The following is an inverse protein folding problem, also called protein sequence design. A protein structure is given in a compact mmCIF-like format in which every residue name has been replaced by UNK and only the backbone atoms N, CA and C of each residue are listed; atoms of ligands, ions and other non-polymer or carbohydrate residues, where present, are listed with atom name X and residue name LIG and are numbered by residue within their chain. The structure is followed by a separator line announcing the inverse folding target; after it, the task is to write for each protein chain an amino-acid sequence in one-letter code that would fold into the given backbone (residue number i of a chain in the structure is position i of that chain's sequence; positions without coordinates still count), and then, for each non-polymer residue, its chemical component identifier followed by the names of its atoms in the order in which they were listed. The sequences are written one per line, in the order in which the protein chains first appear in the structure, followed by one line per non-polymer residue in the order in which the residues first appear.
data_IF_287503391176
#
_entry.id   IF_287503391176
#
_cell.length_a   1.000
_cell.length_b   1.000
_cell.length_c   1.000
_cell.angle_alpha   90.00
_cell.angle_beta   90.00
_cell.angle_gamma   90.00
#
_symmetry.space_group_name_H-M   'P 1'
#
loop_
_entity.id
_entity.type
_entity.pdbx_description
1 polymer ?
#
# COMPACT_ATOMS: atom_id res chain seq x y z
N UNK A 1 -10.68 -63.66 69.08
CA UNK A 1 -10.92 -62.14 68.78
C UNK A 1 -9.92 -61.24 69.10
N UNK A 2 -8.96 -61.46 67.88
CA UNK A 2 -7.43 -60.41 67.87
C UNK A 2 -8.51 -59.16 66.24
N UNK A 3 -8.39 -58.19 66.73
CA UNK A 3 -8.73 -57.04 66.41
C UNK A 3 -7.37 -55.98 65.97
N UNK A 4 -6.60 -56.45 65.26
CA UNK A 4 -5.60 -55.77 65.01
C UNK A 4 -6.20 -54.29 64.34
N UNK A 5 -5.96 -53.25 64.61
CA UNK A 5 -6.24 -51.54 64.74
C UNK A 5 -5.26 -51.55 63.27
N UNK A 6 -5.66 -51.61 62.41
CA UNK A 6 -4.67 -50.52 61.01
C UNK A 6 -4.86 -49.03 61.71
N UNK A 7 -3.60 -48.38 62.28
CA UNK A 7 -3.84 -47.31 62.08
C UNK A 7 -3.31 -47.25 60.51
N UNK A 8 -3.74 -46.35 59.94
CA UNK A 8 -4.05 -45.74 58.64
C UNK A 8 -2.51 -44.59 58.97
N UNK A 9 -1.26 -44.91 59.04
CA UNK A 9 -0.09 -44.44 59.01
C UNK A 9 -0.14 -43.56 57.77
N UNK A 10 -0.66 -42.17 57.68
CA UNK A 10 -0.50 -41.21 56.30
C UNK A 10 1.04 -41.12 56.17
N UNK A 11 1.97 -41.38 55.29
CA UNK A 11 2.70 -41.65 54.64
C UNK A 11 3.19 -40.10 54.57
N UNK A 12 3.80 -39.03 55.06
CA UNK A 12 4.61 -37.63 54.82
C UNK A 12 5.41 -37.76 53.83
N UNK A 13 5.38 -37.73 52.44
CA UNK A 13 6.35 -37.04 51.42
C UNK A 13 6.97 -35.66 51.50
N UNK A 14 8.09 -35.99 51.54
CA UNK A 14 8.62 -34.31 51.82
C UNK A 14 9.57 -34.12 50.72
N UNK A 15 9.73 -33.48 49.74
CA UNK A 15 10.98 -33.17 48.62
C UNK A 15 11.59 -32.02 49.36
N UNK A 16 12.75 -32.53 49.44
CA UNK A 16 14.04 -30.59 49.40
C UNK A 16 14.80 -30.56 48.18
N UNK A 17 14.76 -29.89 47.82
CA UNK A 17 15.91 -29.17 46.61
C UNK A 17 16.52 -27.88 47.28
N UNK A 18 18.17 -28.50 46.64
CA UNK A 18 18.78 -27.97 47.19
C UNK A 18 19.79 -27.44 46.11
N UNK A 19 19.70 -25.88 45.70
CA UNK A 19 20.68 -25.11 44.72
C UNK A 19 21.52 -24.47 45.31
N UNK A 20 22.63 -24.48 45.31
CA UNK A 20 23.87 -23.68 45.59
C UNK A 20 24.55 -23.11 44.40
N UNK A 21 25.05 -22.19 44.35
CA UNK A 21 25.69 -21.49 43.69
C UNK A 21 27.00 -22.41 43.05
N UNK A 22 27.36 -22.23 41.54
CA UNK A 22 27.99 -22.80 40.72
C UNK A 22 28.07 -24.70 40.97
N UNK A 23 27.08 -24.94 41.45
CA UNK A 23 26.88 -26.65 42.01
C UNK A 23 25.10 -27.26 41.11
N UNK A 24 25.69 -28.39 40.89
CA UNK A 24 24.24 -29.13 40.22
C UNK A 24 23.60 -29.21 41.06
N UNK A 25 22.14 -28.84 40.63
CA UNK A 25 21.07 -29.04 41.96
C UNK A 25 20.74 -30.88 42.97
N UNK A 26 20.49 -30.57 43.69
CA UNK A 26 20.28 -31.98 44.19
C UNK A 26 18.52 -31.73 44.73
N UNK A 27 17.68 -33.18 44.70
CA UNK A 27 16.66 -33.12 44.93
C UNK A 27 16.73 -34.58 45.78
N UNK A 28 16.07 -34.37 47.10
CA UNK A 28 16.43 -35.35 48.38
C UNK A 28 14.72 -35.71 48.21
N UNK A 29 14.61 -36.92 48.40
CA UNK A 29 12.94 -37.36 48.68
C UNK A 29 12.96 -37.96 50.29
N UNK A 30 12.32 -37.67 51.11
CA UNK A 30 12.07 -37.75 52.74
C UNK A 30 10.55 -39.11 52.96
N UNK A 31 10.47 -39.76 53.70
CA UNK A 31 9.28 -40.95 53.28
C UNK A 31 9.24 -40.80 55.05
N UNK A 32 8.68 -40.50 56.27
CA UNK A 32 8.90 -40.39 57.52
C UNK A 32 9.74 -39.51 58.12
N UNK A 33 10.29 -38.34 57.29
CA UNK A 33 11.41 -38.28 57.76
C UNK A 33 13.05 -38.69 57.60
N UNK A 34 13.07 -39.98 56.91
CA UNK A 34 13.52 -40.67 56.66
C UNK A 34 14.12 -40.33 54.85
N UNK A 35 15.44 -40.11 54.69
CA UNK A 35 15.66 -40.49 53.20
C UNK A 35 15.95 -41.34 52.61
N UNK A 36 14.96 -40.85 51.46
CA UNK A 36 14.72 -42.13 50.59
C UNK A 36 15.10 -42.51 49.25
N UNK A 37 15.78 -40.83 48.81
CA UNK A 37 16.22 -41.03 47.41
C UNK A 37 16.95 -39.79 47.69
N UNK A 38 18.06 -39.41 46.67
CA UNK A 38 19.08 -38.63 46.63
C UNK A 38 19.07 -38.70 44.68
N UNK A 39 18.59 -37.48 44.01
CA UNK A 39 19.28 -37.50 42.37
C UNK A 39 19.90 -36.31 42.56
N UNK A 40 21.15 -35.87 41.66
CA UNK A 40 21.50 -34.52 41.20
C UNK A 40 20.88 -34.69 39.71
N UNK A 41 20.58 -33.43 39.54
CA UNK A 41 19.57 -32.77 38.23
C UNK A 41 20.14 -31.92 37.79
N UNK A 42 20.55 -31.74 36.41
CA UNK A 42 21.03 -30.55 35.69
C UNK A 42 19.91 -29.29 36.23
N UNK A 43 20.26 -28.22 35.89
CA UNK A 43 19.29 -26.80 36.17
C UNK A 43 17.63 -26.55 35.15
N UNK A 44 18.46 -27.00 33.76
CA UNK A 44 17.66 -27.14 33.34
C UNK A 44 16.28 -28.39 33.44
N UNK A 45 16.49 -29.40 33.56
CA UNK A 45 15.43 -30.57 33.96
C UNK A 45 14.57 -30.32 35.07
N UNK A 46 15.53 -29.41 36.03
CA UNK A 46 14.73 -28.96 37.66
C UNK A 46 13.99 -27.74 37.08
N UNK A 47 14.16 -27.02 36.02
CA UNK A 47 13.45 -25.75 35.60
C UNK A 47 12.28 -26.29 34.83
N UNK A 48 12.43 -27.39 33.74
CA UNK A 48 11.43 -27.93 32.88
C UNK A 48 10.57 -28.79 33.85
N UNK A 49 10.79 -29.14 35.30
CA UNK A 49 10.19 -30.03 35.89
C UNK A 49 8.91 -28.62 36.75
N UNK A 50 9.42 -27.44 37.37
CA UNK A 50 8.98 -26.47 38.02
C UNK A 50 8.09 -25.88 37.23
N UNK A 51 8.03 -25.53 35.73
CA UNK A 51 7.73 -24.74 34.87
C UNK A 51 6.34 -25.92 34.17
N UNK A 52 6.91 -27.35 33.85
CA UNK A 52 5.57 -27.95 33.28
C UNK A 52 4.38 -28.35 34.19
N UNK A 53 4.78 -28.03 35.87
CA UNK A 53 3.36 -28.02 36.56
C UNK A 53 3.12 -26.63 37.14
N UNK A 54 4.01 -25.56 36.55
CA UNK A 54 3.39 -23.72 36.74
C UNK A 54 1.83 -23.57 35.91
N UNK A 55 1.35 -22.53 36.71
CA UNK A 55 0.10 -21.79 35.57
C UNK A 55 0.82 -21.29 34.36
N UNK A 56 0.42 -21.07 33.73
CA UNK A 56 0.83 -20.55 32.23
C UNK A 56 0.99 -19.00 32.97
N UNK A 57 -0.04 -17.93 33.13
CA UNK A 57 0.08 -16.91 33.90
C UNK A 57 1.28 -16.57 34.84
N UNK A 58 1.76 -17.53 35.77
CA UNK A 58 2.59 -17.07 36.23
C UNK A 58 4.42 -16.98 35.21
N UNK A 59 4.32 -18.44 34.55
CA UNK A 59 5.35 -18.13 33.33
C UNK A 59 5.21 -16.85 32.64
N UNK A 60 3.99 -16.32 31.73
CA UNK A 60 4.16 -15.15 31.35
C UNK A 60 4.35 -14.02 32.01
N UNK A 61 4.22 -14.07 33.86
CA UNK A 61 3.84 -12.75 34.44
C UNK A 61 5.70 -12.81 34.90
N UNK A 62 6.19 -13.80 34.86
CA UNK A 62 8.36 -13.92 35.32
C UNK A 62 8.44 -13.36 33.89
N UNK A 63 8.42 -13.41 32.68
CA UNK A 63 8.53 -13.32 31.10
C UNK A 63 8.54 -11.89 30.93
N UNK A 64 7.32 -11.44 31.42
CA UNK A 64 7.19 -10.05 30.78
C UNK A 64 7.59 -9.02 31.79
N UNK A 65 6.54 -9.02 32.96
CA UNK A 65 6.70 -7.97 34.02
C UNK A 65 8.08 -8.68 34.63
N UNK A 66 9.06 -9.11 35.32
CA UNK A 66 9.97 -9.11 36.05
C UNK A 66 11.15 -9.55 35.11
N UNK A 67 11.49 -9.75 33.89
CA UNK A 67 12.65 -10.32 32.98
C UNK A 67 12.69 -9.32 31.74
N UNK A 68 11.86 -8.60 31.21
CA UNK A 68 11.85 -7.46 30.28
C UNK A 68 13.35 -6.99 29.80
N UNK A 69 13.97 -6.76 30.50
CA UNK A 69 15.06 -6.14 30.66
C UNK A 69 16.18 -7.29 29.88
N UNK A 70 16.24 -7.93 31.08
CA UNK A 70 17.17 -9.50 30.85
C UNK A 70 16.30 -10.37 29.32
N UNK A 71 15.16 -10.24 28.41
CA UNK A 71 14.56 -10.48 27.33
C UNK A 71 14.91 -9.75 26.37
N UNK A 72 15.31 -8.18 26.74
CA UNK A 72 15.97 -7.52 25.54
C UNK A 72 17.24 -7.78 25.79
N UNK A 73 17.99 -7.62 26.52
CA UNK A 73 19.23 -8.00 26.84
C UNK A 73 19.73 -9.46 25.66
N UNK A 74 18.90 -10.04 25.57
CA UNK A 74 18.63 -11.63 25.50
C UNK A 74 18.68 -11.64 23.51
N UNK A 75 17.82 -10.59 23.58
CA UNK A 75 17.44 -10.57 21.68
C UNK A 75 18.57 -9.73 21.49
N UNK A 76 19.14 -8.86 21.90
CA UNK A 76 20.25 -7.92 21.63
C UNK A 76 21.47 -9.07 21.64
N UNK A 77 21.65 -10.26 22.09
CA UNK A 77 23.23 -10.84 22.13
C UNK A 77 22.29 -12.27 20.35
N UNK A 78 21.22 -12.37 20.15
CA UNK A 78 21.29 -12.96 19.21
C UNK A 78 21.56 -12.12 18.22
N UNK A 79 22.59 -12.46 17.58
CA UNK A 79 23.28 -11.90 16.64
C UNK A 79 22.38 -12.33 15.12
N UNK A 80 22.54 -11.29 14.18
CA UNK A 80 21.68 -11.82 12.86
C UNK A 80 22.32 -12.57 11.64
N UNK A 81 23.59 -12.66 12.38
CA UNK A 81 24.42 -13.96 11.13
C UNK A 81 24.34 -15.25 11.94
N UNK A 82 24.14 -15.54 12.73
CA UNK A 82 24.16 -17.01 13.48
C UNK A 82 23.40 -17.61 14.44
N UNK A 83 23.11 -18.57 13.24
CA UNK A 83 21.65 -19.38 13.53
C UNK A 83 20.52 -18.91 13.36
N UNK A 84 20.13 -18.87 12.23
CA UNK A 84 18.94 -18.91 11.69
C UNK A 84 17.87 -20.13 12.41
N UNK A 85 16.77 -19.12 12.86
CA UNK A 85 15.35 -20.33 13.52
C UNK A 85 15.65 -20.04 14.80
N UNK A 86 16.36 -19.51 15.71
CA UNK A 86 15.82 -19.93 17.44
C UNK A 86 15.04 -18.89 17.95
N UNK A 87 15.11 -17.68 17.67
CA UNK A 87 14.22 -16.81 18.13
C UNK A 87 12.64 -16.70 17.07
N UNK A 88 12.65 -17.05 15.70
CA UNK A 88 11.90 -17.02 15.17
C UNK A 88 11.30 -18.34 15.37
N UNK A 89 11.62 -19.26 15.78
CA UNK A 89 10.78 -20.46 16.61
C UNK A 89 10.18 -20.20 17.87
N UNK A 90 11.36 -20.02 18.75
CA UNK A 90 10.54 -19.18 19.62
C UNK A 90 9.06 -18.59 19.29
N UNK A 91 9.35 -17.68 19.43
CA UNK A 91 8.48 -16.48 18.71
C UNK A 91 7.00 -17.12 18.27
N UNK A 92 6.61 -18.33 16.69
CA UNK A 92 6.33 -18.92 16.24
C UNK A 92 5.52 -20.07 17.59
N UNK A 93 6.11 -20.45 18.37
CA UNK A 93 6.06 -21.23 19.41
C UNK A 93 4.84 -20.87 20.52
N UNK A 94 5.70 -19.45 20.83
CA UNK A 94 4.96 -18.57 21.81
C UNK A 94 3.41 -18.36 21.11
N UNK A 95 3.40 -17.76 20.14
CA UNK A 95 2.22 -17.70 19.28
C UNK A 95 0.99 -18.15 18.71
N UNK A 96 1.69 -19.45 19.17
CA UNK A 96 0.76 -20.80 18.88
C UNK A 96 0.23 -21.47 19.76
N UNK A 97 1.33 -20.98 20.95
CA UNK A 97 0.65 -21.79 22.72
C UNK A 97 0.10 -20.65 23.45
N UNK A 98 -0.25 -19.45 22.60
CA UNK A 98 -0.83 -18.28 23.25
C UNK A 98 -2.42 -19.09 24.22
N UNK A 99 -2.72 -19.25 25.30
CA UNK A 99 -4.39 -19.24 26.02
C UNK A 99 -5.06 -17.89 25.44
N UNK A 100 -6.28 -18.41 25.02
CA UNK A 100 -7.31 -17.18 24.21
C UNK A 100 -7.09 -16.44 25.86
N UNK A 101 -7.07 -16.71 27.12
CA UNK A 101 -7.28 -15.67 28.31
C UNK A 101 -5.86 -15.00 28.28
N UNK A 102 -5.32 -14.89 28.15
CA UNK A 102 -3.77 -14.34 27.83
C UNK A 102 -3.80 -13.39 26.92
N UNK A 103 -4.63 -13.35 25.70
CA UNK A 103 -4.86 -12.55 24.79
C UNK A 103 -5.49 -11.40 25.36
N UNK A 104 -6.22 -11.24 26.36
CA UNK A 104 -6.98 -10.10 26.88
C UNK A 104 -6.00 -9.64 28.25
N UNK A 105 -4.77 -9.67 28.05
CA UNK A 105 -3.98 -9.01 28.63
C UNK A 105 -3.17 -7.76 28.01
N UNK A 106 -3.29 -6.48 28.70
CA UNK A 106 -2.34 -5.54 28.34
C UNK A 106 -0.89 -5.91 28.28
N UNK A 107 -0.75 -6.73 29.13
CA UNK A 107 0.94 -6.79 29.15
C UNK A 107 1.46 -7.90 28.03
N UNK A 108 0.04 -8.74 27.18
CA UNK A 108 0.56 -9.44 25.61
C UNK A 108 0.51 -8.28 24.73
N UNK A 109 -0.09 -7.34 24.72
CA UNK A 109 0.19 -6.05 24.03
C UNK A 109 0.76 -5.70 23.79
N UNK A 110 1.49 -5.11 25.04
CA UNK A 110 2.85 -4.52 25.19
C UNK A 110 4.07 -5.51 24.60
N UNK A 111 4.08 -7.03 24.90
CA UNK A 111 4.88 -7.96 24.84
C UNK A 111 5.06 -8.05 23.05
N UNK A 112 3.88 -8.21 22.52
CA UNK A 112 3.45 -8.41 21.20
C UNK A 112 4.28 -6.87 20.67
N UNK A 113 3.52 -5.88 20.69
CA UNK A 113 4.45 -4.65 20.20
C UNK A 113 5.98 -4.74 20.91
N UNK A 114 6.69 -4.96 21.03
CA UNK A 114 8.19 -5.24 21.63
C UNK A 114 9.06 -6.23 20.61
N UNK A 115 8.51 -7.08 20.33
CA UNK A 115 8.58 -8.26 19.39
C UNK A 115 8.44 -7.76 18.27
N UNK A 116 7.23 -7.04 17.52
CA UNK A 116 7.09 -6.40 16.26
C UNK A 116 8.19 -5.52 15.99
N UNK A 117 8.49 -4.52 16.87
CA UNK A 117 9.11 -3.35 17.16
C UNK A 117 10.91 -4.00 16.65
N UNK A 118 11.37 -4.93 17.38
CA UNK A 118 12.42 -6.04 17.14
C UNK A 118 12.49 -6.73 15.50
N UNK A 119 11.42 -6.98 15.08
CA UNK A 119 11.35 -7.40 13.56
C UNK A 119 11.79 -6.28 12.71
N UNK A 120 11.52 -5.61 12.96
CA UNK A 120 11.87 -3.85 12.20
C UNK A 120 13.38 -3.85 11.82
N UNK A 121 14.11 -4.43 13.18
CA UNK A 121 15.62 -4.25 12.85
C UNK A 121 16.04 -5.42 12.64
N UNK A 122 15.61 -6.83 12.74
CA UNK A 122 16.52 -7.90 11.96
C UNK A 122 15.59 -8.21 10.85
N UNK A 123 16.59 -9.06 9.80
CA UNK A 123 16.44 -9.26 8.82
C UNK A 123 15.41 -10.49 8.11
N UNK A 124 14.42 -10.81 8.57
CA UNK A 124 13.47 -11.52 8.58
C UNK A 124 12.58 -11.67 7.13
N UNK A 125 13.06 -13.23 6.21
CA UNK A 125 12.91 -13.72 5.23
C UNK A 125 11.18 -13.35 5.04
N UNK A 126 10.47 -13.15 4.14
CA UNK A 126 9.32 -13.01 3.31
C UNK A 126 8.41 -14.33 4.01
N UNK A 127 9.14 -15.77 3.70
CA UNK A 127 8.86 -16.53 4.56
C UNK A 127 8.47 -17.02 5.62
N UNK A 128 9.63 -16.35 6.22
CA UNK A 128 8.99 -16.43 7.66
C UNK A 128 8.17 -15.91 8.57
N UNK A 129 8.16 -14.48 7.66
CA UNK A 129 6.93 -13.58 8.22
C UNK A 129 5.51 -14.26 7.64
N UNK A 130 5.20 -15.09 6.68
CA UNK A 130 4.21 -15.73 6.04
C UNK A 130 3.59 -16.65 7.23
N UNK A 131 4.04 -17.61 8.39
CA UNK A 131 3.38 -18.15 9.01
C UNK A 131 2.70 -17.76 10.41
N UNK A 132 4.32 -16.42 10.95
CA UNK A 132 3.49 -15.39 12.28
C UNK A 132 2.20 -15.28 11.71
N UNK A 133 2.46 -14.36 10.78
CA UNK A 133 1.04 -12.94 9.97
C UNK A 133 -0.68 -14.25 10.03
N UNK A 134 0.09 -15.65 9.43
CA UNK A 134 -0.87 -16.62 9.34
C UNK A 134 -1.53 -17.16 10.54
N UNK A 135 -1.03 -17.75 11.57
CA UNK A 135 -1.38 -17.66 13.36
C UNK A 135 -2.28 -16.70 13.32
N UNK A 136 -1.25 -15.70 13.39
CA UNK A 136 -1.96 -13.97 13.97
C UNK A 136 -3.48 -13.64 13.73
N UNK A 137 -3.35 -13.83 12.25
CA UNK A 137 -4.91 -13.96 11.30
C UNK A 137 -6.11 -14.73 12.26
N UNK A 138 -5.41 -16.09 12.09
CA UNK A 138 -6.26 -16.85 13.01
C UNK A 138 -6.92 -16.96 14.48
N UNK A 139 -5.56 -16.39 15.50
CA UNK A 139 -6.01 -15.53 16.68
C UNK A 139 -6.54 -14.55 16.63
N UNK A 140 -6.36 -13.54 16.00
CA UNK A 140 -7.13 -12.34 16.05
C UNK A 140 -9.07 -12.94 15.11
N UNK A 141 -9.03 -13.50 14.81
CA UNK A 141 -10.44 -14.40 14.33
C UNK A 141 -10.78 -14.82 15.60
N UNK A 142 -10.08 -15.10 16.48
CA UNK A 142 -10.77 -16.25 17.53
C UNK A 142 -10.53 -14.83 18.74
N UNK A 143 -9.98 -14.03 18.87
CA UNK A 143 -9.84 -12.77 19.68
C UNK A 143 -11.27 -12.08 20.03
N UNK A 144 -11.27 -11.33 21.21
CA UNK A 144 -12.68 -10.66 21.49
C UNK A 144 -11.85 -9.20 20.66
N UNK A 145 -13.42 -8.63 20.15
CA UNK A 145 -13.88 -7.26 19.80
C UNK A 145 -13.51 -6.23 20.54
N UNK A 146 -12.34 -6.13 21.26
CA UNK A 146 -12.47 -5.16 22.42
C UNK A 146 -11.65 -4.13 21.92
N UNK A 147 -12.07 -2.64 22.39
CA UNK A 147 -11.24 -1.24 21.79
C UNK A 147 -9.42 -1.32 22.68
N UNK A 148 -8.89 -1.97 23.45
CA UNK A 148 -7.93 -1.93 23.74
C UNK A 148 -6.82 -2.73 22.91
N UNK A 149 -7.19 -3.58 21.90
CA UNK A 149 -6.43 -4.00 20.77
C UNK A 149 -6.47 -3.37 19.53
N UNK A 150 -6.96 -2.17 19.55
CA UNK A 150 -7.13 -1.17 18.27
C UNK A 150 -5.32 -0.38 17.85
N UNK A 151 -4.63 -0.39 19.10
CA UNK A 151 -3.68 0.05 18.49
C UNK A 151 -2.67 -0.55 18.41
N UNK A 152 -2.29 -2.13 18.90
CA UNK A 152 -2.17 -3.33 17.97
C UNK A 152 -2.54 -3.00 16.59
N UNK A 153 -3.46 -3.30 16.49
CA UNK A 153 -3.82 -3.46 15.08
C UNK A 153 -3.42 -2.93 14.08
N UNK A 154 -3.44 -1.22 14.30
CA UNK A 154 -2.74 -0.04 13.88
C UNK A 154 -1.13 -0.18 13.29
N UNK A 155 -0.59 -0.55 14.47
CA UNK A 155 0.91 -0.73 14.73
C UNK A 155 1.18 -1.85 13.63
N UNK A 156 0.17 -3.14 13.32
CA UNK A 156 0.55 -4.12 12.77
C UNK A 156 0.62 -3.29 11.38
N UNK A 157 -0.47 -3.19 10.72
CA UNK A 157 -1.08 -2.30 9.70
C UNK A 157 0.08 -1.37 9.03
N UNK A 158 0.78 -0.31 9.80
CA UNK A 158 1.30 0.38 10.03
C UNK A 158 2.63 -0.35 9.21
N UNK A 159 3.31 -1.58 10.00
CA UNK A 159 4.10 -2.21 10.04
C UNK A 159 3.87 -3.21 8.09
N UNK A 160 3.13 -3.64 8.00
CA UNK A 160 2.52 -3.99 6.68
C UNK A 160 2.67 -3.53 5.52
N UNK A 161 2.06 -1.96 5.58
CA UNK A 161 2.18 -1.13 4.99
C UNK A 161 3.26 -0.25 4.43
N UNK A 162 4.16 -0.22 5.71
CA UNK A 162 5.20 0.60 5.75
C UNK A 162 6.57 -0.06 5.44
N UNK A 163 6.47 -2.14 5.46
CA UNK A 163 7.71 -2.22 5.28
C UNK A 163 7.48 -2.56 3.22
N UNK A 164 8.79 -2.79 2.90
CA UNK A 164 9.00 -2.25 1.35
C UNK A 164 9.48 -3.54 0.73
N UNK A 165 9.42 -4.46 1.63
CA UNK A 165 9.69 -5.97 1.22
C UNK A 165 8.26 -6.82 0.77
N UNK A 166 8.48 -6.87 -0.71
CA UNK A 166 7.75 -7.34 -1.50
C UNK A 166 7.41 -9.25 -0.71
N UNK A 167 6.52 -8.85 0.42
CA UNK A 167 6.04 -10.27 0.74
C UNK A 167 4.49 -10.45 0.09
N UNK A 168 3.97 -11.73 0.30
CA UNK A 168 3.33 -12.45 -0.24
C UNK A 168 1.50 -11.56 -0.39
N UNK A 169 1.41 -10.98 -1.48
CA UNK A 169 0.18 -10.21 -1.58
C UNK A 169 -0.97 -10.83 -0.94
N UNK A 170 -1.59 -12.10 -1.42
CA UNK A 170 -2.49 -12.62 -0.77
C UNK A 170 -2.76 -12.85 0.69
N UNK A 171 -1.36 -12.76 1.74
CA UNK A 171 -1.28 -12.51 2.88
C UNK A 171 -1.80 -11.20 3.33
N UNK A 172 -1.38 -10.62 2.85
CA UNK A 172 -1.36 -8.85 3.26
C UNK A 172 -2.87 -8.85 2.88
N UNK A 173 -3.48 -9.75 1.80
CA UNK A 173 -4.85 -9.03 1.47
C UNK A 173 -6.00 -9.60 2.47
N UNK A 174 -5.40 -11.23 3.06
CA UNK A 174 -6.89 -11.79 4.33
C UNK A 174 -6.06 -10.96 5.23
N UNK A 175 -4.90 -10.52 5.83
CA UNK A 175 -4.95 -9.49 6.93
C UNK A 175 -5.79 -8.50 6.97
N UNK A 176 -5.59 -7.65 5.72
CA UNK A 176 -6.36 -6.51 5.42
C UNK A 176 -7.62 -6.73 5.64
N UNK A 177 -7.82 -7.75 4.88
CA UNK A 177 -9.95 -8.29 4.71
C UNK A 177 -10.15 -8.74 6.60
N UNK A 178 -9.42 -9.66 6.74
CA UNK A 178 -9.54 -10.01 8.14
C UNK A 178 -9.90 -8.78 9.65
N UNK A 179 -8.45 -7.61 9.60
CA UNK A 179 -8.72 -6.61 10.16
C UNK A 179 -9.78 -5.29 9.85
N UNK A 180 -10.02 -5.27 8.88
CA UNK A 180 -11.17 -4.47 8.42
C UNK A 180 -12.39 -5.09 8.28
N UNK A 181 -12.75 -6.49 8.41
CA UNK A 181 -14.05 -7.10 8.93
C UNK A 181 -14.30 -6.98 10.30
N UNK A 182 -13.13 -6.79 11.07
CA UNK A 182 -13.16 -7.39 12.47
C UNK A 182 -13.22 -5.50 12.90
N UNK A 183 -12.37 -4.65 12.27
CA UNK A 183 -12.96 -3.01 12.62
C UNK A 183 -13.98 -2.43 12.48
N UNK A 184 -14.62 -3.13 11.60
CA UNK A 184 -15.93 -2.18 10.76
C UNK A 184 -17.29 -1.82 11.91
N UNK A 185 -17.45 -2.71 13.19
CA UNK A 185 -17.85 -2.79 13.89
C UNK A 185 -17.44 -1.99 15.60
N UNK A 186 -16.12 -1.49 14.88
CA UNK A 186 -15.67 -0.03 16.20
C UNK A 186 -16.08 1.10 16.22
N UNK A 187 -16.39 1.37 17.48
CA UNK A 187 -16.73 2.89 17.24
C UNK A 187 -15.61 4.11 16.58
N UNK A 188 -14.52 3.62 16.56
CA UNK A 188 -13.51 4.68 15.94
C UNK A 188 -13.06 4.10 14.79
N UNK A 189 -14.31 3.96 13.61
CA UNK A 189 -14.24 3.47 12.66
C UNK A 189 -13.77 4.84 11.54
N UNK A 190 -13.91 5.98 12.30
CA UNK A 190 -13.13 7.10 11.36
C UNK A 190 -11.76 6.96 11.67
N UNK A 191 -11.13 7.18 12.78
CA UNK A 191 -9.54 6.32 12.67
C UNK A 191 -8.70 5.75 12.21
N UNK A 192 -9.27 4.33 11.59
CA UNK A 192 -8.53 3.13 10.73
C UNK A 192 -9.26 3.88 9.57
N UNK A 193 -9.95 4.56 9.11
CA UNK A 193 -10.52 4.71 7.65
C UNK A 193 -9.89 6.19 7.02
N UNK A 194 -8.97 6.46 8.03
CA UNK A 194 -8.07 7.98 7.87
C UNK A 194 -6.64 7.31 7.91
N UNK A 195 -6.29 5.95 8.65
CA UNK A 195 -5.22 5.48 8.23
C UNK A 195 -5.41 4.75 6.96
N UNK A 196 -6.31 3.45 6.93
CA UNK A 196 -5.88 3.16 5.30
C UNK A 196 -6.25 4.15 4.45
N UNK A 197 -6.58 5.20 4.63
CA UNK A 197 -7.03 6.37 3.55
C UNK A 197 -5.00 6.87 3.31
N UNK A 198 -4.68 7.28 4.58
CA UNK A 198 -2.79 7.37 4.50
C UNK A 198 -2.25 6.43 4.12
N UNK A 199 -2.29 5.29 3.93
CA UNK A 199 -1.60 4.05 3.41
C UNK A 199 -2.21 3.54 1.98
N UNK A 200 -3.30 4.11 1.40
CA UNK A 200 -3.91 4.15 0.08
C UNK A 200 -3.05 3.68 -1.17
N UNK A 201 -2.21 4.74 -0.92
CA UNK A 201 -0.96 5.18 -2.05
C UNK A 201 0.03 4.35 -1.97
N UNK A 202 0.46 3.28 -0.96
CA UNK A 202 1.29 2.15 -0.67
C UNK A 202 0.82 0.96 -1.12
N UNK A 203 -0.39 0.91 -1.14
CA UNK A 203 -0.99 -0.94 -1.26
C UNK A 203 -0.83 -0.64 -2.91
N UNK A 204 -0.49 -2.24 -3.26
CA UNK A 204 -0.83 -2.68 -4.68
C UNK A 204 -1.88 -2.42 -5.59
N UNK A 205 -1.95 -2.04 -6.71
CA UNK A 205 -2.65 -1.14 -7.29
C UNK A 205 -4.02 -2.86 -8.01
N UNK A 206 -3.25 -3.32 -7.70
CA UNK A 206 -3.65 -5.08 -7.64
C UNK A 206 -4.77 -5.35 -6.95
N UNK A 207 -4.71 -5.17 -5.37
CA UNK A 207 -5.29 -5.19 -4.37
C UNK A 207 -6.31 -4.03 -4.94
N UNK A 208 -6.30 -3.21 -5.32
CA UNK A 208 -7.50 -1.88 -5.49
C UNK A 208 -8.03 -2.57 -6.34
N UNK A 209 -7.51 -2.75 -7.51
CA UNK A 209 -8.40 -3.43 -8.82
C UNK A 209 -9.24 -4.66 -8.37
N UNK A 210 -8.89 -5.65 -7.30
CA UNK A 210 -9.76 -6.66 -7.18
C UNK A 210 -10.33 -6.36 -6.42
N UNK A 211 -10.12 -5.67 -5.13
CA UNK A 211 -11.58 -5.16 -4.23
C UNK A 211 -12.61 -4.42 -5.10
N UNK A 212 -12.02 -3.84 -6.39
CA UNK A 212 -13.05 -3.04 -6.62
C UNK A 212 -13.87 -4.31 -7.79
N UNK A 213 -13.55 -5.03 -8.26
CA UNK A 213 -13.68 -6.35 -8.73
C UNK A 213 -14.91 -7.32 -8.15
N UNK A 214 -14.33 -7.80 -7.08
CA UNK A 214 -14.92 -8.04 -6.00
C UNK A 214 -16.69 -7.42 -5.80
N UNK A 215 -16.37 -5.96 -5.20
CA UNK A 215 -17.66 -5.58 -5.62
C UNK A 215 -18.86 -5.28 -6.79
N UNK A 216 -17.89 -5.73 -7.61
CA UNK A 216 -18.76 -5.77 -8.91
C UNK A 216 -19.42 -7.06 -9.59
N UNK A 217 -19.08 -8.10 -8.10
CA UNK A 217 -19.62 -9.41 -8.82
C UNK A 217 -21.20 -10.08 -8.89
N UNK A 218 -21.77 -9.07 -7.83
CA UNK A 218 -23.07 -8.62 -8.17
C UNK A 218 -23.78 -7.46 -9.25
N UNK A 219 -24.51 -8.46 -10.59
CA UNK A 219 -24.67 -7.69 -11.20
C UNK A 219 -25.49 -6.81 -11.64
N UNK A 220 -25.32 -5.92 -10.91
CA UNK A 220 -24.91 -4.34 -11.26
C UNK A 220 -24.25 -3.25 -11.83
N UNK A 221 -24.78 -2.79 -12.79
CA UNK A 221 -23.94 -1.86 -13.78
C UNK A 221 -23.85 -0.86 -12.64
N UNK A 222 -22.49 -0.92 -12.39
CA UNK A 222 -22.18 0.43 -11.54
C UNK A 222 -21.54 1.71 -12.55
N UNK A 223 -22.56 2.61 -12.90
CA UNK A 223 -21.99 3.88 -13.51
C UNK A 223 -21.23 5.10 -12.86
N UNK A 224 -19.71 4.62 -13.09
CA UNK A 224 -19.02 5.38 -11.97
C UNK A 224 -18.68 7.00 -12.95
N UNK A 225 -19.52 7.34 -13.95
CA UNK A 225 -19.47 8.47 -14.10
C UNK A 225 -20.39 8.36 -15.72
N UNK A 226 -21.40 9.41 -15.70
CA UNK A 226 -22.27 9.86 -16.68
C UNK A 226 -22.32 11.67 -16.92
N UNK A 227 -21.12 11.68 -17.57
CA UNK A 227 -21.10 13.46 -18.12
C UNK A 227 -21.57 13.32 -20.09
N UNK A 228 -21.78 14.47 -20.19
CA UNK A 228 -22.02 15.28 -21.21
C UNK A 228 -20.23 15.41 -22.12
N UNK A 229 -20.29 14.53 -23.11
CA UNK A 229 -19.08 14.32 -23.68
C UNK A 229 -19.66 15.79 -24.89
N UNK A 230 -18.48 16.70 -24.70
CA UNK A 230 -18.84 17.82 -25.81
C UNK A 230 -18.41 16.84 -27.28
N UNK A 231 -18.98 17.94 -28.18
CA UNK A 231 -19.00 17.12 -29.18
C UNK A 231 -17.67 17.11 -30.50
N UNK A 232 -17.09 15.84 -30.78
CA UNK A 232 -16.20 15.89 -31.23
C UNK A 232 -15.05 15.69 -30.64
N UNK A 233 -15.01 15.35 -29.07
CA UNK A 233 -13.79 15.31 -28.56
C UNK A 233 -13.99 13.76 -28.67
N UNK A 234 -12.27 13.69 -29.08
CA UNK A 234 -11.87 11.62 -29.51
C UNK A 234 -11.89 11.43 -28.28
N UNK A 235 -11.46 11.76 -27.14
CA UNK A 235 -10.85 11.27 -25.55
C UNK A 235 -11.15 12.11 -24.23
N UNK A 236 -11.27 11.57 -23.12
CA UNK A 236 -11.59 12.57 -21.91
C UNK A 236 -10.32 11.49 -20.99
N UNK A 237 -9.74 12.67 -20.38
CA UNK A 237 -8.74 12.28 -19.22
C UNK A 237 -9.93 13.30 -18.08
N UNK A 238 -9.75 12.34 -16.41
CA UNK A 238 -10.15 13.01 -15.83
C UNK A 238 -9.44 12.51 -14.57
N UNK A 239 -8.94 13.66 -13.70
CA UNK A 239 -7.55 13.34 -12.50
C UNK A 239 -8.16 13.85 -11.52
N UNK A 240 -7.49 14.46 -10.58
CA UNK A 240 -8.05 15.32 -9.54
C UNK A 240 -7.77 16.66 -9.56
N UNK A 241 -7.23 17.11 -10.27
CA UNK A 241 -7.43 18.53 -10.84
C UNK A 241 -8.36 19.06 -11.61
N UNK A 242 -9.34 18.04 -12.27
CA UNK A 242 -10.04 18.31 -13.24
C UNK A 242 -10.40 17.22 -14.68
N UNK A 243 -10.92 17.85 -15.56
CA UNK A 243 -11.11 16.92 -17.11
C UNK A 243 -10.57 17.93 -18.08
N UNK A 244 -9.94 16.50 -18.65
CA UNK A 244 -9.23 17.44 -19.84
C UNK A 244 -9.97 16.36 -21.43
N UNK A 245 -10.25 17.24 -22.54
CA UNK A 245 -11.05 17.06 -23.65
C UNK A 245 -10.10 16.86 -24.58
N UNK A 246 -9.81 16.43 -25.26
CA UNK A 246 -8.97 15.54 -26.31
C UNK A 246 -9.91 16.04 -27.51
N UNK A 247 -8.86 16.72 -28.55
CA UNK A 247 -9.76 16.58 -29.74
C UNK A 247 -8.41 16.62 -31.01
N UNK A 248 -8.60 15.05 -31.32
CA UNK A 248 -7.97 14.78 -32.48
C UNK A 248 -8.20 14.81 -33.88
N UNK A 249 -7.69 15.98 -34.73
CA UNK A 249 -8.02 16.33 -35.91
C UNK A 249 -7.22 15.50 -36.70
N UNK A 250 -8.14 15.25 -37.80
CA UNK A 250 -6.85 14.19 -39.15
C UNK A 250 -6.41 15.25 -39.73
N UNK A 251 -5.15 15.03 -40.47
CA UNK A 251 -4.42 15.46 -41.10
C UNK A 251 -5.28 16.17 -42.45
N UNK A 252 -5.05 17.31 -42.28
CA UNK A 252 -6.25 17.82 -43.88
C UNK A 252 -5.45 19.31 -44.15
N UNK A 253 -5.84 19.89 -45.09
CA UNK A 253 -5.86 20.82 -45.77
C UNK A 253 -6.54 22.29 -45.33
N UNK A 254 -6.34 23.18 -44.75
CA UNK A 254 -7.48 24.23 -44.21
C UNK A 254 -7.07 25.48 -45.03
N UNK A 255 -8.04 26.48 -45.06
CA UNK A 255 -8.06 27.95 -45.12
C UNK A 255 -7.47 28.12 -43.82
N UNK A 256 -6.47 29.31 -44.62
CA UNK A 256 -6.00 30.33 -43.12
C UNK A 256 -5.70 31.67 -43.51
N UNK A 257 -5.61 32.35 -42.13
CA UNK A 257 -4.51 33.80 -42.67
C UNK A 257 -3.71 34.13 -41.93
N UNK A 258 -2.93 34.64 -42.65
CA UNK A 258 -1.45 35.56 -42.44
C UNK A 258 -1.91 37.22 -41.97
N UNK A 259 -2.27 37.68 -40.78
CA UNK A 259 -2.41 38.80 -40.80
C UNK A 259 -3.99 38.94 -41.53
N UNK A 260 -3.69 39.70 -42.55
CA UNK A 260 -5.30 39.79 -43.03
C UNK A 260 -5.26 39.39 -44.61
N UNK A 261 -4.33 38.71 -45.04
CA UNK A 261 -4.05 37.74 -46.49
C UNK A 261 -4.64 36.59 -45.97
N UNK A 262 -5.44 36.22 -46.64
CA UNK A 262 -5.97 34.63 -46.94
C UNK A 262 -5.27 33.50 -47.59
N UNK A 263 -5.01 32.24 -47.02
CA UNK A 263 -4.05 31.12 -47.43
C UNK A 263 -4.99 30.29 -48.38
N UNK A 264 -5.54 29.64 -49.23
CA UNK A 264 -6.25 28.36 -49.05
C UNK A 264 -5.12 27.57 -48.98
N UNK A 265 -6.11 26.06 -49.27
CA UNK A 265 -5.47 24.44 -49.06
C UNK A 265 -4.50 25.00 -48.66
N UNK A 266 -3.35 24.94 -46.94
CA UNK A 266 -2.51 24.95 -46.02
C UNK A 266 -2.39 23.90 -45.63
N UNK A 267 -1.56 22.56 -45.99
CA UNK A 267 -2.01 21.53 -45.28
C UNK A 267 -1.30 21.64 -44.07
N UNK A 268 -2.13 21.26 -43.25
CA UNK A 268 -1.33 20.81 -41.21
C UNK A 268 -1.21 19.64 -41.37
N UNK A 269 -0.59 19.17 -40.56
CA UNK A 269 -0.26 17.86 -40.05
C UNK A 269 -1.58 17.83 -39.01
N UNK A 270 -1.61 15.92 -38.72
CA UNK A 270 -2.71 15.59 -37.78
C UNK A 270 -2.39 16.56 -36.10
N UNK A 271 -3.82 17.02 -35.91
CA UNK A 271 -3.57 18.21 -34.44
C UNK A 271 -4.19 17.57 -33.52
N UNK A 272 -3.57 17.67 -32.11
CA UNK A 272 -4.42 17.13 -30.89
C UNK A 272 -4.32 18.66 -30.42
N UNK A 273 -5.63 18.98 -29.66
CA UNK A 273 -5.39 20.12 -28.82
C UNK A 273 -6.52 19.28 -27.47
N UNK A 274 -5.55 19.83 -26.53
CA UNK A 274 -5.97 19.60 -24.96
C UNK A 274 -6.90 20.86 -24.19
N UNK A 275 -7.72 20.23 -24.15
CA UNK A 275 -8.61 21.80 -23.14
C UNK A 275 -9.36 21.02 -22.09
N UNK A 276 -8.26 21.65 -20.97
CA UNK A 276 -8.41 21.40 -19.50
C UNK A 276 -9.63 22.21 -18.85
N UNK A 277 -10.69 21.64 -18.50
CA UNK A 277 -11.79 22.39 -17.30
C UNK A 277 -11.57 21.92 -16.01
N UNK A 278 -11.52 22.76 -14.90
CA UNK A 278 -11.87 22.77 -13.69
C UNK A 278 -13.03 22.56 -13.54
N UNK A 279 -13.22 22.09 -12.10
CA UNK A 279 -14.99 21.98 -11.01
C UNK A 279 -15.69 22.17 -11.43
N UNK A 280 -15.41 23.96 -11.97
CA UNK A 280 -16.58 24.56 -12.10
C UNK A 280 -17.58 24.77 -13.67
N UNK A 281 -16.34 24.03 -14.56
CA UNK A 281 -16.40 24.22 -15.69
C UNK A 281 -16.07 25.17 -16.37
N UNK A 282 -15.12 25.63 -15.92
CA UNK A 282 -14.21 27.12 -16.89
C UNK A 282 -12.79 26.40 -17.59
N UNK A 283 -12.74 26.86 -18.50
CA UNK A 283 -11.02 26.35 -19.41
C UNK A 283 -10.17 26.75 -18.61
N UNK A 284 -9.71 26.63 -18.23
CA UNK A 284 -7.95 26.72 -17.41
C UNK A 284 -6.80 26.97 -18.06
N UNK A 285 -6.97 25.92 -19.29
CA UNK A 285 -5.89 25.95 -20.37
C UNK A 285 -6.07 24.63 -21.29
N UNK A 286 -5.07 25.53 -22.41
CA UNK A 286 -5.70 25.16 -23.75
C UNK A 286 -4.18 24.85 -24.59
N UNK A 287 -3.86 23.70 -25.21
CA UNK A 287 -2.98 23.47 -25.58
C UNK A 287 -3.05 22.71 -26.95
N UNK A 288 -1.96 22.69 -27.66
CA UNK A 288 -1.99 22.34 -29.35
C UNK A 288 -0.58 21.50 -29.56
N UNK A 289 -0.89 20.50 -29.94
CA UNK A 289 0.56 19.76 -30.77
C UNK A 289 0.15 18.76 -31.61
N UNK A 290 0.75 18.37 -32.47
CA UNK A 290 1.00 17.69 -33.63
C UNK A 290 1.28 16.48 -33.24
N UNK A 291 0.76 15.57 -34.30
CA UNK A 291 1.39 13.90 -33.85
C UNK A 291 1.52 13.55 -35.64
N UNK A 292 2.06 12.41 -35.00
CA UNK A 292 3.00 11.66 -36.56
C UNK A 292 2.02 10.59 -37.03
N UNK A 293 1.52 10.14 -38.15
CA UNK A 293 0.86 9.06 -38.81
C UNK A 293 -0.44 9.16 -38.73
N UNK A 294 -1.33 7.61 -38.44
CA UNK A 294 -2.64 7.54 -37.85
C UNK A 294 -2.70 6.84 -36.88
N UNK A 295 -1.93 6.52 -36.69
CA UNK A 295 -2.06 5.51 -35.15
C UNK A 295 -3.05 5.95 -34.24
N UNK A 296 -4.34 5.14 -33.73
CA UNK A 296 -5.14 5.42 -32.80
C UNK A 296 -3.83 6.09 -31.24
N UNK A 297 -4.55 7.10 -30.99
CA UNK A 297 -3.87 7.81 -29.57
C UNK A 297 -3.82 6.91 -28.50
N UNK A 298 -3.13 6.90 -28.06
CA UNK A 298 -2.83 5.72 -26.60
C UNK A 298 -1.80 7.13 -25.37
N UNK A 299 -1.94 6.74 -24.26
CA UNK A 299 -1.48 7.79 -23.07
C UNK A 299 0.21 8.01 -23.37
N UNK A 300 1.31 6.94 -24.16
CA UNK A 300 2.69 7.46 -24.37
C UNK A 300 2.99 7.81 -25.74
N UNK A 301 1.83 8.08 -26.50
CA UNK A 301 1.95 9.11 -27.98
C UNK A 301 2.66 10.33 -27.79
N UNK A 302 3.94 10.26 -28.38
CA UNK A 302 4.78 11.87 -27.89
C UNK A 302 4.22 12.43 -29.34
N UNK A 303 4.23 13.88 -28.76
CA UNK A 303 3.62 14.92 -28.99
C UNK A 303 5.09 15.86 -30.00
N UNK A 304 4.53 16.83 -31.03
CA UNK A 304 5.39 17.25 -31.92
C UNK A 304 4.62 18.73 -31.76
N UNK A 305 5.44 19.68 -31.96
CA UNK A 305 5.21 21.11 -32.16
C UNK A 305 4.56 21.24 -33.19
N UNK A 306 3.75 22.23 -32.77
CA UNK A 306 2.47 22.74 -34.32
C UNK A 306 3.46 23.55 -35.01
N UNK A 307 3.90 23.21 -36.45
CA UNK A 307 4.53 24.24 -36.97
C UNK A 307 4.24 25.22 -37.79
N UNK A 308 3.29 26.02 -37.36
CA UNK A 308 2.71 27.39 -37.55
C UNK A 308 3.22 28.39 -36.13
N UNK A 309 2.41 29.44 -36.22
CA UNK A 309 2.64 30.52 -34.95
C UNK A 309 1.05 30.31 -33.78
N UNK A 310 1.69 31.20 -32.55
CA UNK A 310 0.36 31.04 -31.69
C UNK A 310 0.14 30.26 -30.80
N UNK A 311 1.38 28.82 -30.87
CA UNK A 311 1.82 27.97 -29.88
C UNK A 311 2.84 28.24 -29.67
N UNK A 312 3.38 28.09 -28.42
CA UNK A 312 4.34 27.99 -27.69
C UNK A 312 5.34 26.47 -28.03
N UNK A 313 6.25 26.81 -27.17
CA UNK A 313 7.47 25.61 -27.36
C UNK A 313 6.79 24.66 -26.13
N UNK A 314 5.93 24.82 -25.56
CA UNK A 314 5.19 23.89 -24.36
C UNK A 314 4.06 23.21 -24.56
N UNK A 315 3.37 23.70 -26.33
CA UNK A 315 2.12 23.52 -26.72
C UNK A 315 1.10 24.51 -26.33
N UNK A 316 1.16 25.34 -24.89
CA UNK A 316 0.35 26.46 -24.70
C UNK A 316 0.18 27.57 -25.98
N UNK A 317 -1.57 27.58 -25.93
CA UNK A 317 -1.73 28.06 -27.04
C UNK A 317 -1.68 29.83 -26.72
N UNK A 318 -1.18 30.50 -27.26
CA UNK A 318 -1.04 32.30 -27.15
C UNK A 318 -2.39 32.79 -27.97
N UNK A 319 -3.28 32.11 -27.38
CA UNK A 319 -4.98 33.10 -28.01
C UNK A 319 -5.59 33.39 -26.73
N UNK A 320 -6.28 34.86 -26.60
CA UNK A 320 -6.83 35.35 -25.54
C UNK A 320 -8.47 35.33 -26.17
N UNK A 321 -8.98 35.08 -24.53
CA UNK A 321 -10.47 34.62 -24.67
C UNK A 321 -11.41 32.99 -25.04
N UNK A 322 -10.45 32.65 -25.00
CA UNK A 322 -10.94 31.11 -25.34
C UNK A 322 -11.72 30.72 -23.82
N UNK A 323 -12.05 31.64 -22.75
CA UNK A 323 -12.02 30.91 -21.45
C UNK A 323 -13.84 30.85 -21.41
N UNK A 324 -14.27 31.63 -22.36
CA UNK A 324 -15.34 32.02 -22.15
C UNK A 324 -16.38 31.00 -23.64
N UNK A 325 -15.78 30.24 -24.09
CA UNK A 325 -15.74 29.51 -25.40
C UNK A 325 -16.36 28.30 -25.95
N UNK A 326 -17.36 27.69 -26.24
CA UNK A 326 -18.16 26.63 -26.27
C UNK A 326 -16.89 25.90 -26.56
N UNK A 327 -16.47 24.85 -25.49
CA UNK A 327 -15.37 23.89 -25.49
C UNK A 327 -14.95 23.17 -27.23
N UNK A 328 -16.18 22.65 -27.64
CA UNK A 328 -16.83 22.11 -28.86
C UNK A 328 -16.16 23.22 -30.22
N UNK A 329 -16.28 24.28 -30.26
CA UNK A 329 -15.92 25.32 -31.21
C UNK A 329 -14.47 25.83 -31.20
N UNK A 330 -13.44 25.86 -29.94
CA UNK A 330 -12.66 26.01 -29.40
C UNK A 330 -11.23 25.86 -30.95
N UNK A 331 -11.57 24.47 -31.07
CA UNK A 331 -10.27 24.22 -32.19
C UNK A 331 -10.88 25.19 -33.60
N UNK A 332 -11.98 24.76 -33.76
CA UNK A 332 -12.08 25.46 -34.99
C UNK A 332 -12.14 27.25 -34.80
N UNK A 333 -12.40 27.91 -34.00
CA UNK A 333 -12.38 28.87 -33.64
C UNK A 333 -10.65 29.35 -34.21
N UNK A 334 -10.00 28.62 -33.14
CA UNK A 334 -8.35 28.76 -32.97
C UNK A 334 -7.70 28.78 -34.27
N UNK A 335 -7.99 27.45 -34.90
CA UNK A 335 -7.66 27.55 -36.53
C UNK A 335 -8.02 28.52 -37.44
N UNK A 336 -9.09 29.09 -37.34
CA UNK A 336 -9.16 30.54 -38.14
C UNK A 336 -8.98 31.49 -37.64
N UNK A 337 -8.46 31.36 -36.66
CA UNK A 337 -7.37 33.33 -36.15
C UNK A 337 -6.10 33.61 -36.87
N UNK A 338 -6.18 34.73 -37.12
CA UNK A 338 -4.78 34.98 -37.94
C UNK A 338 -3.31 34.82 -36.90
N UNK A 339 -2.98 34.47 -37.96
CA UNK A 339 -1.33 34.27 -37.36
C UNK A 339 -0.78 35.21 -37.54
N UNK A 340 0.70 35.26 -36.94
CA UNK A 340 1.56 36.48 -37.40
C UNK A 340 2.67 35.68 -37.04
N UNK A 341 3.90 36.62 -37.04
CA UNK A 341 5.30 36.10 -36.99
C UNK A 341 5.71 35.74 -35.33
N UNK A 342 5.09 36.69 -34.04
CA UNK A 342 5.34 36.47 -32.79
C UNK A 342 6.12 35.06 -32.05
N UNK A 343 5.32 33.87 -33.01
CA UNK A 343 5.92 32.74 -31.68
C UNK A 343 6.91 31.92 -33.00
N UNK A 344 6.66 32.26 -34.50
CA UNK A 344 7.39 32.00 -35.15
C UNK A 344 7.50 32.62 -36.62
N UNK A 345 8.83 33.15 -36.67
CA UNK A 345 9.10 34.18 -38.07
C UNK A 345 8.84 33.36 -39.54
N UNK A 346 9.02 32.17 -39.61
CA UNK A 346 9.07 31.31 -40.53
C UNK A 346 7.27 30.80 -41.24
N UNK A 347 6.10 31.87 -40.45
CA UNK A 347 4.82 30.63 -40.31
C UNK A 347 4.80 31.39 -41.94
N UNK A 348 4.66 32.66 -42.90
CA UNK A 348 4.33 33.21 -43.83
C UNK A 348 5.09 31.89 -45.03
N UNK A 349 6.43 31.77 -45.00
CA UNK A 349 7.03 30.73 -45.97
C UNK A 349 6.22 29.48 -45.88
N UNK A 350 6.01 28.71 -44.82
CA UNK A 350 5.67 27.39 -44.46
C UNK A 350 4.17 27.56 -44.93
N UNK A 351 3.17 28.58 -44.84
CA UNK A 351 2.15 28.68 -45.55
C UNK A 351 2.09 28.61 -46.82
N UNK A 352 2.95 29.16 -47.88
CA UNK A 352 3.88 29.10 -48.71
C UNK A 352 4.11 28.21 -49.35
N UNK A 353 5.20 27.39 -48.98
CA UNK A 353 5.20 26.02 -49.07
C UNK A 353 4.49 25.07 -48.78
N UNK A 354 3.59 25.21 -48.28
CA UNK A 354 2.37 23.54 -48.10
C UNK A 354 1.06 24.80 -48.76
N UNK A 355 1.11 25.24 -49.31
CA UNK A 355 -0.06 25.71 -50.06
C UNK A 355 -0.67 24.22 -51.11
N UNK A 356 -1.51 23.23 -51.09
CA UNK A 356 -2.09 22.93 -51.81
C UNK A 356 -1.55 21.56 -51.52
N UNK A 357 -0.31 21.72 -50.71
CA UNK A 357 0.65 20.13 -50.29
C UNK A 357 -0.33 19.49 -49.16
N UNK A 358 0.34 18.43 -48.38
CA UNK A 358 0.42 18.19 -47.51
C UNK A 358 1.55 18.72 -46.47
N UNK A 359 1.17 18.25 -45.24
CA UNK A 359 2.41 19.14 -44.66
C UNK A 359 3.30 17.26 -44.02
N UNK A 360 4.31 17.65 -44.10
CA UNK A 360 5.35 16.33 -43.83
C UNK A 360 6.02 15.93 -42.57
N UNK A 361 5.07 15.04 -42.40
CA UNK A 361 5.33 13.93 -40.63
C UNK A 361 7.14 14.84 -40.39
N UNK A 362 7.98 14.40 -41.44
CA UNK A 362 9.45 14.18 -41.03
C UNK A 362 9.79 15.79 -40.98
N UNK A 363 8.95 16.79 -40.55
CA UNK A 363 9.18 18.24 -40.91
C UNK A 363 8.71 18.81 -38.91
N UNK A 364 8.53 17.77 -38.52
CA UNK A 364 7.80 18.10 -37.12
C UNK A 364 8.60 17.73 -36.05
N UNK A 365 9.02 18.24 -34.84
CA UNK A 365 9.98 18.97 -33.99
C UNK A 365 9.22 18.27 -32.62
N UNK A 366 10.20 17.37 -32.18
CA UNK A 366 9.39 16.58 -30.76
C UNK A 366 9.20 17.49 -29.84
N UNK A 367 8.31 17.41 -29.16
CA UNK A 367 8.42 18.47 -27.68
C UNK A 367 9.11 17.59 -26.29
N UNK A 368 9.39 16.20 -26.46
CA UNK A 368 9.87 15.68 -25.32
C UNK A 368 8.79 15.55 -24.19
N UNK A 369 7.58 15.50 -24.62
CA UNK A 369 6.17 15.33 -23.95
C UNK A 369 5.43 14.06 -24.54
N UNK A 370 4.27 13.60 -24.09
CA UNK A 370 3.42 12.15 -24.19
C UNK A 370 1.87 12.95 -24.02
N UNK A 371 1.11 12.42 -23.94
CA UNK A 371 0.03 12.81 -24.09
C UNK A 371 -0.78 12.91 -22.33
N UNK A 372 -0.15 11.45 -21.79
CA UNK A 372 0.22 11.35 -20.20
C UNK A 372 0.75 12.65 -19.85
N UNK A 373 1.27 13.74 -20.28
CA UNK A 373 1.78 14.90 -19.45
C UNK A 373 0.72 15.99 -19.56
N UNK A 374 -0.10 15.79 -20.19
CA UNK A 374 -1.06 16.97 -20.69
C UNK A 374 -2.83 16.16 -20.30
N UNK A 375 -2.86 15.06 -19.40
CA UNK A 375 -4.04 14.54 -18.71
C UNK A 375 -4.02 15.47 -17.33
#
# INVERSE_FOLDING_TARGET
MCEISRRDRTIMTKVVVTIDEGKTPSIERYENEIKVGNRKVTLDTLLRGFIQDAPIELVFDVLVNRRCEDMEEYFDTISPSESTNSGYKFLLTLFNQIPQGLMNDELFSDFALLVIQRMEDSHITVDELTPILSTWVQKIKEAPTQPEYLNLYVDLLQYFLGSQQSGDMEIQKELLRTLYKYMKDLKEKDKIDKLVASHIQHLPTSLLLDALKERNEGNNKVVYGFTNVPKNASYIATTSKGTTYFYDIPKTKMRVKFQDVPFEDVGHPRLLFAISIDKSGAVYSLKLAALKGKKPLAIDTPLYHYPYSNVYKSGAVCWSGFRELPIDQIPLMFLSTPNNNHLNDNTLSLFEKYKGKNFPDTRLIEMNAKVEDWC
#
